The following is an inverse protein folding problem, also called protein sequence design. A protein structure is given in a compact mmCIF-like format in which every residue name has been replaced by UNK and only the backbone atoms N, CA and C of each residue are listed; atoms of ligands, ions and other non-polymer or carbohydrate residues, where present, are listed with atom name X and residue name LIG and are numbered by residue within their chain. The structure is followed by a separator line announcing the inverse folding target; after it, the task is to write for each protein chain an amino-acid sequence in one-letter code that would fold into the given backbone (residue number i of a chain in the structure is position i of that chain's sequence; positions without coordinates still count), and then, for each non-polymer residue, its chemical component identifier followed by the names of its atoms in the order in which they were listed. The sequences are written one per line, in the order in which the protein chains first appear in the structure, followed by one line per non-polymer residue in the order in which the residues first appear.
data_IF_379972151123
#
_entry.id   IF_379972151123
#
_cell.length_a   1.000
_cell.length_b   1.000
_cell.length_c   1.000
_cell.angle_alpha   90.00
_cell.angle_beta   90.00
_cell.angle_gamma   90.00
#
_symmetry.space_group_name_H-M   'P 1'
#
loop_
_entity.id
_entity.type
_entity.pdbx_description
1 polymer ?
#
# COMPACT_ATOMS: atom_id res chain seq x y z
N UNK A 1 -9.10 0.28 12.54
CA UNK A 1 -8.88 1.26 11.69
C UNK A 1 -9.59 2.45 11.33
N UNK A 2 -10.85 2.31 11.65
CA UNK A 2 -11.55 3.75 11.19
C UNK A 2 -11.76 5.08 12.12
N UNK A 3 -10.89 4.80 13.11
CA UNK A 3 -10.68 5.41 14.19
C UNK A 3 -9.36 6.23 14.45
N UNK A 4 -8.55 5.53 13.50
CA UNK A 4 -7.05 6.51 13.48
C UNK A 4 -7.14 6.95 11.68
N UNK A 5 -7.92 6.72 10.73
CA UNK A 5 -8.32 7.31 9.93
C UNK A 5 -8.72 8.65 9.66
N UNK A 6 -9.76 8.53 10.84
CA UNK A 6 -10.63 10.28 10.99
C UNK A 6 -9.45 11.12 11.97
N UNK A 7 -7.90 11.00 12.31
CA UNK A 7 -7.11 11.73 12.90
C UNK A 7 -5.85 11.86 11.52
N UNK A 8 -6.22 12.66 10.96
CA UNK A 8 -5.01 12.90 9.79
C UNK A 8 -3.86 13.03 9.84
N UNK A 9 -3.43 13.86 10.69
CA UNK A 9 -2.24 14.16 11.30
C UNK A 9 -1.44 13.06 12.05
N UNK A 10 -2.27 12.18 12.82
CA UNK A 10 -1.86 11.38 13.61
C UNK A 10 -1.52 10.27 12.84
N UNK A 11 -2.37 10.07 11.48
CA UNK A 11 -2.02 8.56 10.41
C UNK A 11 -0.99 9.41 9.07
N UNK A 12 -0.95 10.60 9.16
CA UNK A 12 0.35 11.35 8.66
C UNK A 12 1.65 10.67 9.17
N UNK A 13 1.74 11.03 10.32
CA UNK A 13 3.13 11.13 11.14
C UNK A 13 3.53 9.38 11.39
N UNK A 14 1.83 8.32 11.46
CA UNK A 14 2.65 7.12 11.49
C UNK A 14 3.17 6.37 10.07
N UNK A 15 2.49 7.25 9.13
CA UNK A 15 3.10 6.64 7.93
C UNK A 15 4.49 7.13 7.05
N UNK A 16 4.89 8.27 8.03
CA UNK A 16 6.10 9.20 7.92
C UNK A 16 7.30 7.77 8.91
N UNK A 17 6.75 7.95 9.67
CA UNK A 17 7.84 6.98 11.17
C UNK A 17 7.94 5.69 10.03
N UNK A 18 6.90 5.09 9.90
CA UNK A 18 6.84 3.34 9.31
C UNK A 18 7.76 3.73 8.19
N UNK A 19 8.17 5.06 6.96
CA UNK A 19 8.72 5.26 5.80
C UNK A 19 9.87 4.84 6.24
N UNK A 20 10.36 5.77 7.52
CA UNK A 20 12.25 6.35 7.57
C UNK A 20 12.51 5.27 7.92
N UNK A 21 12.02 4.10 9.37
CA UNK A 21 12.50 2.84 9.67
C UNK A 21 12.49 1.81 8.94
N UNK A 22 11.24 1.76 7.71
CA UNK A 22 11.15 0.78 7.71
C UNK A 22 10.88 0.11 5.75
N UNK A 23 10.74 1.09 4.98
CA UNK A 23 10.61 1.06 4.02
C UNK A 23 12.03 1.79 3.41
N UNK A 24 12.51 2.52 3.75
CA UNK A 24 13.69 3.33 3.24
C UNK A 24 14.55 2.53 3.64
N UNK A 25 15.04 1.80 4.62
CA UNK A 25 16.00 0.87 5.10
C UNK A 25 15.86 -0.59 4.25
N UNK A 26 14.69 -0.95 3.65
CA UNK A 26 14.36 -1.64 2.54
C UNK A 26 15.20 -1.75 1.14
N UNK A 27 13.93 -0.02 1.04
CA UNK A 27 14.98 0.00 -0.10
C UNK A 27 16.20 0.17 -0.81
N UNK A 28 17.19 0.86 0.36
CA UNK A 28 18.37 0.92 0.23
C UNK A 28 19.09 2.44 -0.53
N UNK A 29 20.20 2.44 -0.92
CA UNK A 29 20.70 3.40 -1.49
C UNK A 29 20.30 3.51 -3.22
N UNK A 30 20.44 4.63 -3.47
CA UNK A 30 19.64 4.86 -5.26
C UNK A 30 21.27 4.90 -5.91
N UNK A 31 22.08 4.94 -5.86
CA UNK A 31 23.38 5.07 -6.23
C UNK A 31 23.30 6.65 -6.91
N UNK A 32 22.80 7.36 -6.51
CA UNK A 32 22.76 8.71 -7.12
C UNK A 32 22.68 9.79 -6.08
N UNK A 33 22.71 10.88 -6.40
CA UNK A 33 22.27 12.27 -5.45
C UNK A 33 21.19 12.16 -5.37
N UNK A 34 20.48 12.39 -4.27
CA UNK A 34 19.55 11.98 -4.21
C UNK A 34 18.62 13.05 -4.24
N UNK A 35 19.12 14.32 -4.63
CA UNK A 35 18.31 15.47 -5.20
C UNK A 35 17.72 15.62 -6.62
N UNK A 36 18.48 14.30 -7.34
CA UNK A 36 18.03 13.89 -8.75
C UNK A 36 16.94 13.11 -8.64
N UNK A 37 16.73 11.94 -7.19
CA UNK A 37 16.04 10.91 -7.40
C UNK A 37 14.30 11.40 -7.85
N UNK A 38 13.85 10.65 -7.97
CA UNK A 38 12.72 11.30 -8.33
C UNK A 38 11.52 10.37 -8.02
N UNK A 39 10.28 10.34 -6.82
CA UNK A 39 9.86 9.82 -6.32
C UNK A 39 7.99 9.47 -6.50
N UNK A 40 7.24 8.99 -7.08
CA UNK A 40 5.82 8.38 -7.02
C UNK A 40 5.23 7.48 -6.50
N UNK A 41 4.45 8.05 -5.64
CA UNK A 41 3.63 7.01 -4.51
C UNK A 41 2.50 7.39 -5.60
N UNK A 42 1.69 6.01 -5.77
CA UNK A 42 0.21 6.24 -5.47
C UNK A 42 -0.59 5.54 -4.76
N UNK A 43 -1.74 6.40 -4.59
CA UNK A 43 -2.10 5.89 -2.99
C UNK A 43 -1.73 7.16 -1.50
N UNK A 44 -1.31 8.11 -2.15
CA UNK A 44 -0.17 8.87 -1.14
C UNK A 44 -1.16 9.57 0.01
N UNK A 45 -2.16 9.14 0.13
CA UNK A 45 -3.26 9.88 1.34
C UNK A 45 -2.90 11.20 1.69
N UNK A 46 -2.33 11.20 2.78
CA UNK A 46 -1.96 12.67 3.15
C UNK A 46 -0.58 13.08 3.42
N UNK A 47 0.60 12.37 2.65
CA UNK A 47 1.90 12.10 2.04
C UNK A 47 2.80 12.10 3.15
N UNK A 48 2.15 11.16 4.10
CA UNK A 48 3.35 10.58 5.30
C UNK A 48 4.69 9.90 4.83
N UNK A 49 4.34 9.02 3.66
CA UNK A 49 5.32 8.18 3.49
C UNK A 49 6.34 9.51 2.36
N UNK A 50 6.06 10.02 1.84
CA UNK A 50 6.72 10.99 0.70
C UNK A 50 7.27 11.93 1.61
N UNK A 51 6.99 12.26 3.05
CA UNK A 51 7.49 13.33 3.71
C UNK A 51 8.98 12.71 3.92
N UNK A 52 8.91 11.36 3.86
CA UNK A 52 10.58 11.08 4.70
C UNK A 52 11.39 10.49 3.46
N UNK A 53 10.63 11.08 2.53
CA UNK A 53 11.45 11.54 0.80
C UNK A 53 12.15 12.12 0.77
N UNK A 54 11.73 13.58 0.83
CA UNK A 54 11.50 15.08 0.62
C UNK A 54 12.26 15.31 1.92
N UNK A 55 12.57 14.95 3.31
CA UNK A 55 13.49 15.15 4.12
C UNK A 55 14.89 14.34 3.80
N UNK A 56 15.01 13.75 2.39
CA UNK A 56 16.29 13.43 1.75
C UNK A 56 16.68 14.03 0.58
N UNK A 57 15.67 15.15 0.55
CA UNK A 57 16.15 15.79 -1.13
C UNK A 57 15.46 15.34 -2.35
N UNK A 58 14.67 14.18 -1.99
CA UNK A 58 14.30 13.81 -3.19
C UNK A 58 12.66 14.68 -3.66
N UNK A 59 12.78 14.57 -4.85
CA UNK A 59 11.57 15.25 -5.24
C UNK A 59 10.27 14.08 -6.14
N UNK A 60 9.31 14.09 -5.32
CA UNK A 60 7.97 13.91 -4.85
C UNK A 60 6.68 14.14 -5.85
N UNK A 61 5.89 12.98 -6.40
CA UNK A 61 4.71 13.12 -6.89
C UNK A 61 4.16 12.02 -6.12
N UNK A 62 3.04 12.50 -5.36
CA UNK A 62 1.44 12.11 -4.82
C UNK A 62 0.15 11.82 -5.81
N UNK A 63 -0.20 10.82 -5.79
CA UNK A 63 -1.25 10.88 -6.72
C UNK A 63 -2.07 10.06 -5.73
N UNK A 64 -3.48 10.39 -5.66
CA UNK A 64 -4.82 10.25 -4.49
C UNK A 64 -5.89 10.14 -4.94
N UNK A 65 -6.87 9.67 -4.98
CA UNK A 65 -7.98 9.51 -5.48
C UNK A 65 -9.32 10.73 -4.33
N UNK A 66 -8.87 10.38 -3.17
CA UNK A 66 -9.74 11.45 -2.37
C UNK A 66 -9.36 13.05 -2.28
N UNK A 67 -9.74 13.76 -2.96
CA UNK A 67 -9.64 15.04 -2.62
C UNK A 67 -9.43 16.01 -1.28
N UNK A 68 -9.64 15.34 -0.65
CA UNK A 68 -10.06 15.90 1.44
C UNK A 68 -8.87 15.44 1.65
N UNK A 69 -7.88 14.09 0.83
CA UNK A 69 -6.63 13.60 1.10
C UNK A 69 -5.57 14.95 0.65
N UNK A 70 -5.74 14.72 -0.21
CA UNK A 70 -4.82 15.84 -0.94
C UNK A 70 -5.10 17.23 -0.69
N UNK A 71 -5.76 17.90 -0.14
CA UNK A 71 -6.51 19.23 0.79
C UNK A 71 -5.48 19.17 1.80
N UNK A 72 -5.61 17.96 2.62
CA UNK A 72 -4.56 17.83 4.06
C UNK A 72 -3.13 17.35 3.78
N UNK A 73 -2.71 16.84 2.42
CA UNK A 73 -1.52 16.64 1.69
C UNK A 73 -1.08 17.92 2.29
N UNK A 74 -1.38 18.87 1.29
CA UNK A 74 -1.23 19.86 0.63
C UNK A 74 -1.13 20.84 2.15
N UNK A 75 -1.69 21.12 3.03
CA UNK A 75 -1.55 21.65 4.19
C UNK A 75 -0.25 21.19 5.14
N UNK A 76 -0.57 19.84 5.23
CA UNK A 76 0.66 18.97 6.41
C UNK A 76 2.24 19.74 5.51
N UNK A 77 2.10 19.81 4.34
CA UNK A 77 3.71 19.68 3.27
C UNK A 77 3.67 21.34 2.35
N UNK A 78 3.06 22.26 2.93
CA UNK A 78 2.80 23.66 1.98
C UNK A 78 4.81 23.59 2.02
N UNK A 79 5.79 23.60 3.16
CA UNK A 79 6.77 24.11 2.56
C UNK A 79 7.77 23.27 1.98
N UNK A 80 7.01 22.21 1.81
CA UNK A 80 8.63 20.90 1.04
C UNK A 80 7.20 21.41 -0.41
N UNK A 81 5.94 21.61 -0.70
CA UNK A 81 5.72 22.41 -1.69
C UNK A 81 6.73 23.74 -2.15
N UNK A 82 6.24 24.86 -1.31
CA UNK A 82 6.89 25.73 -1.64
C UNK A 82 8.25 26.10 -2.00
N UNK A 83 9.30 24.67 -1.57
CA UNK A 83 10.66 24.66 -2.01
C UNK A 83 10.23 23.96 -3.25
N UNK A 84 9.59 23.29 -3.73
CA UNK A 84 9.51 22.38 -4.89
C UNK A 84 9.60 20.85 -5.52
N UNK A 85 9.71 20.31 -3.77
CA UNK A 85 10.11 19.05 -3.69
C UNK A 85 8.90 18.21 -3.72
N UNK A 86 7.66 18.63 -3.32
CA UNK A 86 6.60 17.57 -3.82
C UNK A 86 5.61 18.43 -5.18
N UNK A 87 4.85 17.41 -4.78
CA UNK A 87 3.16 18.09 -5.82
C UNK A 87 2.30 17.00 -5.23
N UNK A 88 0.95 16.99 -5.49
CA UNK A 88 0.28 16.04 -5.17
C UNK A 88 -1.10 16.11 -6.49
N UNK A 89 -2.10 15.14 -6.76
CA UNK A 89 -3.13 15.23 -7.82
C UNK A 89 -4.07 14.32 -7.31
N UNK A 90 -4.95 14.93 -7.31
CA UNK A 90 -6.28 14.03 -7.06
C UNK A 90 -6.91 13.43 -7.91
N UNK A 91 -6.28 12.80 -8.66
CA UNK A 91 -6.49 12.10 -10.14
C UNK A 91 -6.51 10.06 -9.75
N UNK A 92 -7.05 9.61 -10.21
CA UNK A 92 -7.23 8.22 -11.09
C UNK A 92 -5.74 8.20 -11.43
N UNK A 93 -4.26 6.84 -11.68
CA UNK A 93 -3.58 6.85 -12.19
C UNK A 93 -4.23 6.58 -13.52
N UNK A 94 -5.08 5.78 -13.95
CA UNK A 94 -5.45 5.84 -15.41
C UNK A 94 -5.71 6.98 -16.53
N UNK A 95 -6.28 8.05 -15.23
CA UNK A 95 -6.63 9.19 -15.99
C UNK A 95 -5.60 9.97 -16.00
N UNK A 96 -4.37 9.77 -16.07
CA UNK A 96 -3.20 10.61 -15.82
C UNK A 96 -2.61 11.08 -17.30
N UNK A 97 -3.00 12.13 -18.28
CA UNK A 97 -2.15 11.94 -19.56
C UNK A 97 -0.96 12.20 -19.40
N UNK A 98 -0.78 11.51 -20.91
CA UNK A 98 0.99 11.55 -20.94
C UNK A 98 1.43 12.59 -20.55
N UNK A 99 1.16 13.95 -21.08
CA UNK A 99 1.42 15.44 -21.17
C UNK A 99 1.39 16.45 -19.22
N UNK A 100 0.71 15.40 -18.92
CA UNK A 100 0.34 15.99 -17.21
C UNK A 100 2.00 15.33 -16.58
N UNK A 101 2.40 14.49 -17.03
CA UNK A 101 3.31 13.88 -16.08
C UNK A 101 4.59 13.15 -17.28
N UNK A 102 5.14 14.24 -17.76
CA UNK A 102 6.16 13.49 -18.60
C UNK A 102 7.52 12.76 -18.27
N UNK A 103 7.72 13.08 -16.86
CA UNK A 103 8.74 12.73 -16.18
C UNK A 103 8.64 11.38 -15.67
N UNK A 104 9.76 10.41 -15.30
CA UNK A 104 9.66 9.03 -15.32
C UNK A 104 10.44 9.18 -13.92
N UNK A 105 9.86 7.83 -13.11
CA UNK A 105 10.76 7.61 -11.73
C UNK A 105 10.73 7.05 -11.76
N UNK A 106 11.89 6.98 -10.27
CA UNK A 106 13.57 6.20 -9.72
C UNK A 106 12.83 4.81 -9.38
N UNK A 107 11.69 5.56 -8.15
CA UNK A 107 11.06 4.68 -7.31
C UNK A 107 9.51 5.28 -7.65
N UNK A 108 8.73 3.99 -7.31
CA UNK A 108 7.33 3.66 -7.71
C UNK A 108 6.78 2.88 -6.44
N UNK A 109 6.10 3.91 -5.21
CA UNK A 109 5.46 3.10 -4.18
C UNK A 109 4.07 3.19 -4.21
N UNK A 110 3.80 2.08 -4.15
CA UNK A 110 2.42 1.79 -3.34
C UNK A 110 2.23 0.62 -2.34
N UNK A 111 1.58 1.30 -1.31
CA UNK A 111 1.46 1.32 0.09
C UNK A 111 -0.04 1.02 0.41
N UNK A 112 -0.50 -0.18 0.67
CA UNK A 112 -1.79 -0.63 1.09
C UNK A 112 -2.63 0.09 -0.13
N UNK A 113 -2.48 -0.44 -1.27
CA UNK A 113 -3.29 0.12 -2.65
C UNK A 113 -3.37 -1.69 -3.20
N UNK A 114 -2.86 -1.87 -3.83
CA UNK A 114 -2.58 -2.70 -4.23
C UNK A 114 -4.12 -4.15 -4.40
N UNK A 115 -4.11 -3.73 -3.43
CA UNK A 115 -5.52 -4.76 -2.56
C UNK A 115 -6.92 -4.50 -2.80
N UNK A 116 -7.23 -3.08 -3.40
CA UNK A 116 -7.76 -2.35 -3.48
C UNK A 116 -8.12 -2.06 -5.36
N UNK A 117 -6.65 -2.79 -6.14
CA UNK A 117 -6.95 -2.85 -7.09
C UNK A 117 -7.24 -3.97 -8.17
N UNK A 118 -8.70 -4.09 -9.16
CA UNK A 118 -9.36 -5.08 -9.43
C UNK A 118 -8.66 -5.95 -10.84
N UNK A 119 -7.90 -5.27 -11.82
CA UNK A 119 -7.52 -5.55 -12.93
C UNK A 119 -5.84 -5.37 -12.80
N UNK A 120 -5.28 -6.46 -12.10
CA UNK A 120 -3.80 -6.30 -11.43
C UNK A 120 -2.78 -5.92 -13.07
N UNK A 121 -3.46 -6.99 -13.69
CA UNK A 121 -2.56 -7.00 -15.17
C UNK A 121 -2.29 -5.89 -15.96
N UNK A 122 -3.66 -5.00 -16.03
CA UNK A 122 -3.89 -3.77 -16.21
C UNK A 122 -3.00 -2.68 -15.85
N UNK A 123 -2.81 -2.64 -14.32
CA UNK A 123 -2.80 -1.81 -13.55
C UNK A 123 -1.13 -1.89 -13.63
N UNK A 124 -0.13 -2.92 -13.76
CA UNK A 124 1.33 -3.41 -13.97
C UNK A 124 1.84 -2.86 -15.15
N UNK A 125 1.17 -2.58 -16.51
CA UNK A 125 1.04 -2.03 -17.47
C UNK A 125 0.97 -0.69 -17.41
N UNK A 126 0.13 -0.08 -16.71
CA UNK A 126 0.09 1.86 -16.32
C UNK A 126 1.18 2.07 -15.61
N UNK A 127 1.41 1.16 -14.60
CA UNK A 127 2.69 1.79 -13.89
C UNK A 127 3.59 1.54 -14.53
N UNK A 128 4.18 1.04 -15.46
CA UNK A 128 5.37 0.99 -16.23
C UNK A 128 5.19 1.96 -16.69
N UNK A 129 4.23 2.23 -17.35
CA UNK A 129 4.80 4.05 -18.32
C UNK A 129 5.46 5.06 -17.16
N UNK A 130 5.15 5.38 -15.91
CA UNK A 130 5.87 6.13 -14.79
C UNK A 130 7.25 5.82 -14.59
N UNK A 131 7.95 4.71 -15.12
CA UNK A 131 8.77 3.93 -14.52
C UNK A 131 9.81 4.40 -15.21
N UNK A 132 11.23 4.75 -15.09
CA UNK A 132 12.81 4.79 -15.34
C UNK A 132 13.21 3.33 -15.92
N UNK A 133 13.76 3.17 -16.55
CA UNK A 133 14.91 2.22 -17.14
C UNK A 133 15.07 1.33 -16.17
N UNK A 134 15.72 1.90 -14.88
CA UNK A 134 16.45 1.09 -13.93
C UNK A 134 15.43 1.03 -13.04
N UNK A 135 14.81 1.93 -12.75
CA UNK A 135 13.60 1.96 -11.63
C UNK A 135 13.26 0.69 -11.12
N UNK A 136 12.83 1.15 -9.76
CA UNK A 136 11.80 0.29 -9.05
C UNK A 136 10.81 0.67 -8.50
N UNK A 137 9.90 -0.56 -8.26
CA UNK A 137 8.61 -0.35 -7.68
C UNK A 137 8.65 -1.21 -6.21
N UNK A 138 8.38 -0.54 -5.24
CA UNK A 138 8.10 -0.89 -3.90
C UNK A 138 6.12 -1.00 -3.33
N UNK A 139 6.30 -2.26 -3.20
CA UNK A 139 4.41 -2.89 -3.11
C UNK A 139 4.99 -3.39 -1.58
N UNK A 140 3.95 -2.39 -0.48
CA UNK A 140 3.25 -2.74 1.05
C UNK A 140 2.05 -3.27 0.60
N UNK A 141 1.76 -4.25 1.26
CA UNK A 141 0.49 -4.78 1.42
C UNK A 141 -0.09 -6.10 2.62
N UNK A 142 -1.22 -6.28 2.65
CA UNK A 142 -1.54 -7.65 3.62
C UNK A 142 -1.85 -8.45 2.85
N UNK A 143 -1.66 -9.39 3.19
CA UNK A 143 -1.93 -10.80 2.52
C UNK A 143 -3.43 -11.12 2.60
N UNK A 144 -3.99 -10.95 1.40
CA UNK A 144 -5.68 -11.62 1.17
C UNK A 144 -5.67 -12.77 2.62
N UNK A 145 -5.03 -14.04 2.56
CA UNK A 145 -5.35 -15.27 3.85
C UNK A 145 -4.80 -14.70 5.07
N UNK A 146 -4.28 -13.46 5.22
CA UNK A 146 -4.37 -13.06 6.91
C UNK A 146 -5.50 -13.33 7.53
N UNK A 147 -5.76 -13.15 8.95
CA UNK A 147 -7.10 -13.17 9.65
C UNK A 147 -7.89 -12.37 9.60
N UNK A 148 -7.47 -11.08 9.17
CA UNK A 148 -7.98 -9.70 9.10
C UNK A 148 -7.88 -9.19 7.15
N UNK A 149 -7.43 -9.86 6.52
CA UNK A 149 -7.04 -9.72 5.27
C UNK A 149 -8.21 -9.37 3.91
N UNK A 150 -9.20 -9.55 4.27
CA UNK A 150 -10.65 -9.24 3.97
C UNK A 150 -11.15 -7.54 4.69
N UNK A 151 -10.06 -6.96 5.36
CA UNK A 151 -10.12 -5.45 6.25
C UNK A 151 -11.56 -5.36 7.05
N UNK A 152 -12.26 -6.98 7.67
CA UNK A 152 -13.22 -6.64 7.99
C UNK A 152 -13.63 -5.71 9.13
N UNK A 153 -11.99 -4.86 9.75
CA UNK A 153 -11.99 -4.34 11.16
C UNK A 153 -12.35 -2.59 10.78
N UNK A 154 -13.27 -2.75 9.67
CA UNK A 154 -14.07 -1.55 9.02
C UNK A 154 -15.45 -1.66 9.30
N UNK A 155 -15.70 -2.94 9.69
CA UNK A 155 -17.32 -3.32 10.19
C UNK A 155 -17.55 -2.44 11.19
N UNK A 156 -18.75 -2.00 11.56
CA UNK A 156 -19.72 -1.62 12.77
C UNK A 156 -19.69 -2.60 14.11
N UNK A 157 -20.04 -3.73 14.18
CA UNK A 157 -20.57 -4.46 14.75
C UNK A 157 -19.18 -5.38 15.60
N UNK A 158 -18.96 -5.70 16.40
CA UNK A 158 -18.01 -5.95 17.43
C UNK A 158 -17.41 -7.64 16.86
N UNK A 159 -18.51 -7.87 16.84
CA UNK A 159 -18.65 -9.40 16.52
C UNK A 159 -18.03 -9.25 14.83
N UNK A 160 -18.16 -8.69 13.75
CA UNK A 160 -17.57 -9.23 12.60
C UNK A 160 -16.52 -8.29 12.48
N UNK A 161 -16.53 -6.81 12.95
CA UNK A 161 -14.94 -6.20 12.64
C UNK A 161 -13.92 -7.54 13.70
N UNK A 162 -14.06 -8.20 14.77
CA UNK A 162 -13.14 -8.94 15.44
C UNK A 162 -12.84 -10.33 14.96
N UNK A 163 -13.81 -11.04 14.67
CA UNK A 163 -14.15 -12.29 13.67
C UNK A 163 -12.88 -12.67 12.54
N UNK A 164 -11.73 -13.75 12.97
CA UNK A 164 -10.58 -13.71 12.06
C UNK A 164 -11.10 -14.80 10.91
N UNK A 165 -10.92 -14.27 9.40
CA UNK A 165 -10.43 -15.60 8.73
C UNK A 165 -11.78 -15.88 7.82
N UNK A 166 -13.26 -14.90 8.70
CA UNK A 166 -14.61 -15.72 7.83
C UNK A 166 -14.73 -15.31 6.19
N UNK A 167 -13.79 -13.76 6.03
CA UNK A 167 -14.00 -12.90 4.98
C UNK A 167 -13.08 -14.03 3.63
N UNK A 168 -12.70 -15.76 4.32
CA UNK A 168 -12.75 -16.53 3.12
C UNK A 168 -13.56 -17.25 2.74
N UNK A 169 -14.66 -17.57 3.29
CA UNK A 169 -15.70 -18.33 3.61
C UNK A 169 -16.38 -18.17 2.01
N UNK A 170 -17.30 -18.57 1.36
CA UNK A 170 -17.84 -18.58 0.14
C UNK A 170 -18.59 -17.50 0.38
N UNK A 171 -18.78 -16.74 -1.03
CA UNK A 171 -19.28 -15.45 -0.93
C UNK A 171 -20.56 -14.89 -0.38
N UNK A 172 -21.66 -16.09 -0.63
CA UNK A 172 -22.94 -15.64 -0.13
C UNK A 172 -23.17 -16.43 1.64
N UNK A 173 -22.08 -16.63 2.13
CA UNK A 173 -21.79 -17.13 3.16
C UNK A 173 -21.36 -15.52 4.16
N UNK A 174 -19.90 -15.43 3.56
CA UNK A 174 -19.82 -13.95 4.09
C UNK A 174 -20.71 -13.06 4.14
N UNK A 175 -21.23 -12.75 3.12
CA UNK A 175 -22.70 -11.38 2.59
C UNK A 175 -23.33 -11.91 4.13
N UNK A 176 -23.79 -13.38 4.06
CA UNK A 176 -24.81 -13.82 5.48
C UNK A 176 -24.59 -12.98 6.24
N UNK A 177 -23.08 -13.26 6.95
CA UNK A 177 -22.60 -12.98 8.34
C UNK A 177 -23.04 -11.57 8.35
N UNK A 178 -22.22 -10.89 7.45
CA UNK A 178 -22.63 -9.05 7.32
C UNK A 178 -23.60 -8.82 7.82
N UNK A 179 -24.78 -9.34 6.75
CA UNK A 179 -26.06 -8.75 7.08
C UNK A 179 -26.85 -9.19 8.58
N UNK A 180 -26.50 -10.58 9.29
CA UNK A 180 -26.89 -10.89 10.16
C UNK A 180 -26.62 -10.16 11.03
N UNK A 181 -25.19 -9.55 11.24
CA UNK A 181 -24.58 -8.35 12.21
C UNK A 181 -25.07 -7.26 11.87
N UNK A 182 -25.82 -7.41 10.99
CA UNK A 182 -26.36 -5.35 10.66
C UNK A 182 -25.82 -4.53 10.26
N UNK A 183 -24.72 -5.15 9.13
CA UNK A 183 -23.99 -4.15 8.35
C UNK A 183 -24.56 -3.07 7.52
N UNK A 184 -24.14 -2.11 7.19
CA UNK A 184 -25.38 -0.99 6.30
C UNK A 184 -24.23 -1.46 4.84
N UNK A 185 -25.25 -1.69 4.13
CA UNK A 185 -25.07 -1.95 2.32
C UNK A 185 -23.66 -1.71 1.92
N UNK A 186 -23.70 -0.09 2.28
CA UNK A 186 -21.96 0.52 2.24
C UNK A 186 -20.48 -0.32 2.34
N UNK A 187 -20.63 -0.76 3.85
CA UNK A 187 -19.67 -1.28 4.42
C UNK A 187 -19.63 -2.88 3.60
N UNK A 188 -21.02 -3.62 3.55
CA UNK A 188 -20.72 -4.82 2.90
C UNK A 188 -20.30 -4.58 1.61
N UNK A 189 -20.50 -3.47 0.81
CA UNK A 189 -20.24 -3.76 -0.66
C UNK A 189 -18.85 -3.26 -0.41
N UNK A 190 -18.02 -2.31 0.27
CA UNK A 190 -16.71 -2.52 0.43
C UNK A 190 -16.14 -3.59 0.62
N UNK A 191 -16.71 -4.56 1.49
CA UNK A 191 -15.78 -5.61 2.07
C UNK A 191 -15.93 -6.56 0.96
N UNK A 192 -17.12 -6.72 0.24
CA UNK A 192 -17.16 -7.68 -1.33
C UNK A 192 -16.19 -7.16 -1.90
N UNK A 193 -16.08 -6.00 -2.38
CA UNK A 193 -14.98 -5.67 -3.51
C UNK A 193 -13.92 -6.38 -2.70
N UNK A 194 -13.29 -5.85 -2.02
CA UNK A 194 -11.99 -6.60 -1.41
C UNK A 194 -11.48 -7.74 -1.46
N UNK A 195 -12.80 -8.72 -1.11
CA UNK A 195 -13.44 -9.82 -1.48
C UNK A 195 -12.95 -10.32 -2.99
N UNK A 196 -12.81 -9.27 -3.96
CA UNK A 196 -13.29 -10.12 -5.10
C UNK A 196 -11.81 -9.68 -5.99
N UNK A 197 -10.70 -8.83 -5.28
CA UNK A 197 -9.28 -8.42 -5.60
C UNK A 197 -8.33 -9.65 -5.37
N UNK A 198 -8.98 -9.56 -4.21
CA UNK A 198 -7.92 -11.18 -3.53
C UNK A 198 -6.53 -11.17 -3.40
N UNK A 199 -5.90 -10.13 -3.35
CA UNK A 199 -4.24 -10.27 -3.39
C UNK A 199 -3.75 -11.20 -2.52
N UNK A 200 -2.90 -12.07 -2.86
CA UNK A 200 -1.71 -12.91 -2.31
C UNK A 200 -0.33 -12.90 -2.65
N UNK A 201 0.44 -13.09 -1.51
CA UNK A 201 2.07 -13.06 -2.09
C UNK A 201 1.82 -13.71 -3.11
N UNK A 202 1.60 -15.20 -3.33
CA UNK A 202 1.73 -16.05 -3.71
C UNK A 202 1.19 -15.45 -5.39
N UNK A 203 0.00 -14.87 -5.46
CA UNK A 203 -0.47 -14.50 -6.46
C UNK A 203 0.07 -13.02 -7.10
N UNK A 204 1.09 -11.86 -6.09
CA UNK A 204 1.56 -11.26 -6.43
C UNK A 204 3.09 -11.73 -6.97
N UNK A 205 3.67 -12.36 -6.61
CA UNK A 205 4.60 -13.29 -7.30
C UNK A 205 4.36 -13.46 -8.83
N UNK A 206 3.46 -14.31 -8.95
CA UNK A 206 3.02 -14.48 -10.05
C UNK A 206 2.74 -13.70 -10.85
N UNK A 207 2.01 -12.45 -10.67
CA UNK A 207 1.67 -11.54 -11.16
C UNK A 207 3.35 -10.53 -11.81
N UNK A 208 3.94 -10.48 -10.74
CA UNK A 208 5.79 -10.12 -10.94
C UNK A 208 5.98 -10.68 -12.27
N UNK A 209 5.96 -12.27 -12.28
CA UNK A 209 6.84 -13.39 -13.36
C UNK A 209 6.02 -12.74 -14.58
N UNK A 210 5.14 -12.61 -14.99
CA UNK A 210 3.82 -13.09 -16.06
C UNK A 210 3.87 -11.11 -16.74
N UNK A 211 4.36 -10.14 -15.91
CA UNK A 211 4.74 -8.69 -16.39
C UNK A 211 6.44 -8.32 -16.94
N UNK A 212 6.95 -9.72 -16.49
CA UNK A 212 8.82 -9.22 -16.59
C UNK A 212 9.22 -8.73 -15.66
N UNK A 213 8.81 -8.62 -14.30
CA UNK A 213 9.34 -8.30 -13.67
C UNK A 213 9.81 -9.38 -12.51
N UNK A 214 11.30 -8.81 -12.06
CA UNK A 214 12.50 -9.55 -10.83
C UNK A 214 11.55 -8.95 -9.65
N UNK A 215 11.88 -9.67 -8.44
CA UNK A 215 11.72 -9.32 -7.48
C UNK A 215 12.96 -9.09 -6.80
N UNK A 216 13.72 -7.96 -6.49
CA UNK A 216 14.79 -7.44 -5.81
C UNK A 216 15.46 -7.80 -4.35
N UNK A 217 13.88 -7.62 -3.56
CA UNK A 217 14.25 -7.98 -2.27
C UNK A 217 12.57 -8.43 -1.47
N UNK A 218 12.60 -9.11 -0.57
CA UNK A 218 10.90 -9.64 0.05
C UNK A 218 10.99 -9.78 1.59
N UNK A 219 10.15 -9.59 2.48
CA UNK A 219 10.48 -9.08 3.37
C UNK A 219 8.43 -9.51 3.98
N UNK A 220 8.39 -10.95 4.79
CA UNK A 220 7.39 -10.90 4.81
C UNK A 220 6.61 -10.66 6.44
N UNK A 221 6.38 -10.02 7.09
CA UNK A 221 5.62 -9.52 8.37
C UNK A 221 4.55 -10.58 8.84
N UNK A 222 4.63 -10.98 9.98
CA UNK A 222 3.64 -11.43 11.19
C UNK A 222 3.62 -10.58 12.02
N UNK A 223 4.57 -9.45 12.81
CA UNK A 223 3.93 -8.01 12.92
C UNK A 223 4.28 -7.08 12.18
N UNK A 224 3.41 -6.77 11.77
CA UNK A 224 3.44 -5.55 10.55
C UNK A 224 4.13 -4.37 11.19
N UNK A 225 5.71 -3.61 10.47
CA UNK A 225 6.13 -2.56 11.05
C UNK A 225 5.33 -1.31 11.28
N UNK A 226 4.02 -1.09 11.02
CA UNK A 226 3.08 -0.12 10.89
C UNK A 226 2.58 -0.26 12.01
N UNK A 227 2.48 -1.64 12.58
CA UNK A 227 2.28 -1.68 14.47
C UNK A 227 2.60 -1.60 15.88
N UNK A 228 3.90 -1.31 15.24
CA UNK A 228 4.47 -0.33 16.40
C UNK A 228 4.49 1.21 16.49
N UNK A 229 3.76 1.89 15.27
CA UNK A 229 3.19 3.09 15.55
C UNK A 229 1.79 2.79 15.99
N UNK A 230 1.09 2.03 15.40
CA UNK A 230 -0.28 2.12 15.84
C UNK A 230 -0.68 1.63 17.58
N UNK A 231 0.12 0.29 17.74
CA UNK A 231 -0.50 -0.70 18.74
C UNK A 231 1.12 -0.70 19.83
N UNK A 232 1.78 -0.30 19.67
CA UNK A 232 3.30 -0.29 20.39
C UNK A 232 3.88 -1.52 20.24
N UNK A 233 3.22 -2.47 19.34
CA UNK A 233 4.08 -3.83 19.11
C UNK A 233 5.20 -4.05 17.92
N UNK A 234 6.32 -4.22 18.89
CA UNK A 234 7.51 -4.45 18.10
C UNK A 234 7.68 -5.46 16.46
N UNK A 235 7.62 -4.87 15.68
CA UNK A 235 7.39 -5.12 13.81
C UNK A 235 8.23 -6.92 14.35
N UNK A 236 7.79 -7.89 13.62
CA UNK A 236 8.63 -9.17 13.94
C UNK A 236 8.20 -9.74 12.01
N UNK A 237 9.34 -10.07 11.56
CA UNK A 237 9.39 -11.06 10.38
C UNK A 237 8.69 -12.13 10.10
N UNK A 238 7.99 -12.85 9.52
CA UNK A 238 7.65 -14.54 9.19
C UNK A 238 9.02 -15.17 9.44
N UNK A 239 9.07 -16.51 10.28
CA UNK A 239 9.88 -17.57 10.30
C UNK A 239 9.79 -18.14 9.20
N UNK A 240 10.84 -17.91 8.90
CA UNK A 240 11.90 -18.54 7.41
C UNK A 240 11.08 -20.20 7.21
N UNK A 241 10.80 -20.96 7.91
CA UNK A 241 10.76 -22.23 7.60
C UNK A 241 8.88 -22.00 7.24
N UNK A 242 8.15 -20.81 8.00
CA UNK A 242 6.91 -20.94 7.11
C UNK A 242 7.07 -20.34 5.96
N UNK A 243 7.78 -19.19 5.68
CA UNK A 243 7.78 -17.58 4.91
C UNK A 243 8.50 -19.11 3.29
N UNK A 244 8.99 -20.34 3.39
CA UNK A 244 9.04 -20.80 2.20
C UNK A 244 7.84 -21.61 1.68
N UNK A 245 6.91 -22.06 2.66
CA UNK A 245 6.00 -22.80 2.38
C UNK A 245 4.64 -22.05 1.13
N UNK A 246 4.63 -22.03 -0.03
CA UNK A 246 4.06 -21.54 -0.88
C UNK A 246 2.22 -21.39 -0.27
N UNK A 247 1.34 -20.32 -0.50
CA UNK A 247 -0.05 -20.24 0.10
C UNK A 247 0.09 -20.32 1.30
N UNK A 248 0.66 -21.50 2.16
CA UNK A 248 0.46 -21.42 3.83
C UNK A 248 1.08 -20.35 4.63
N UNK A 249 1.66 -19.91 3.88
CA UNK A 249 2.41 -18.28 4.42
C UNK A 249 1.35 -17.29 5.04
N UNK A 250 0.63 -17.56 3.56
CA UNK A 250 -0.06 -16.25 3.62
C UNK A 250 -0.67 -16.27 4.69
N UNK A 251 -1.55 -17.24 5.22
CA UNK A 251 -2.24 -17.33 6.80
C UNK A 251 -1.63 -15.94 7.89
N UNK A 252 -0.32 -16.26 7.50
CA UNK A 252 0.71 -15.49 8.89
C UNK A 252 1.28 -14.31 8.41
N UNK A 253 0.95 -13.97 7.34
CA UNK A 253 1.52 -13.06 6.83
C UNK A 253 0.58 -11.66 6.87
N UNK A 254 1.13 -10.84 8.02
CA UNK A 254 -0.04 -9.89 8.17
C UNK A 254 0.85 -8.50 7.30
N UNK A 255 2.38 -8.05 6.44
CA UNK A 255 2.14 -7.21 5.36
C UNK A 255 3.21 -7.86 5.31
N UNK A 256 3.58 -8.02 3.66
CA UNK A 256 4.08 -8.18 2.67
C UNK A 256 5.26 -6.84 2.46
N UNK A 257 6.05 -6.87 2.00
CA UNK A 257 7.14 -5.56 1.33
C UNK A 257 8.30 -6.60 0.15
N UNK A 258 7.64 -5.75 -0.95
CA UNK A 258 8.39 -6.14 -2.28
C UNK A 258 9.02 -5.41 -2.82
N UNK A 259 10.35 -5.46 -3.08
CA UNK A 259 11.19 -4.62 -4.24
C UNK A 259 11.33 -5.04 -5.29
N UNK A 260 10.61 -4.49 -7.02
CA UNK A 260 10.62 -5.18 -8.39
C UNK A 260 11.25 -4.31 -9.14
N UNK A 261 11.97 -5.22 -9.72
CA UNK A 261 12.49 -4.04 -11.26
C UNK A 261 11.87 -4.87 -12.20
N UNK A 262 12.01 -3.72 -13.66
CA UNK A 262 12.10 -4.83 -14.44
C UNK A 262 13.42 -5.84 -14.64
N UNK A 263 12.96 -6.93 -15.81
CA UNK A 263 14.30 -7.77 -15.83
C UNK A 263 14.56 -7.21 -17.38
#
# INVERSE_FOLDING_TARGET
MALLSSDKSRYFEIQYLNSKKSIIPLIGSFGKDLKKVRILEIGSAEGGVLKAFTDMGCTCLGIELNPSRVDSANEFLKDEIAAGLIRFSAKNIYDIEKNEVSEKFDLIILKDVIEHIHDHERFMKEVERFLNPTGQIFFGFPSWRMPFGGHQQIAKSKLASKMPYYHILPRFIYKGILKACKENESIINELMEIKTTRISTLRFERLCKKNNYKISKRIKYFIAPIYEYKFGYKSKKLWNWIGIIPWFNDFFTFQSYYLIKKK
#
